data_IF_637086446380
#
_entry.id   IF_637086446380
#
_cell.length_a   1.000
_cell.length_b   1.000
_cell.length_c   1.000
_cell.angle_alpha   90.00
_cell.angle_beta   90.00
_cell.angle_gamma   90.00
#
_symmetry.space_group_name_H-M   'P 1'
#
loop_
_entity.id
_entity.type
_entity.pdbx_description
1 polymer ?
#
# COMPACT_ATOMS: atom_id res chain seq x y z
N UNK A 1 -3.79 -1.37 -22.25
CA UNK A 1 -3.78 -2.29 -21.03
C UNK A 1 -4.95 -1.42 -19.65
N UNK A 2 -5.51 -2.61 -19.34
CA UNK A 2 -6.59 -2.44 -18.41
C UNK A 2 -6.27 -1.49 -17.16
N UNK A 3 -7.04 -0.96 -16.19
CA UNK A 3 -6.80 -0.47 -15.63
C UNK A 3 -6.54 -1.13 -14.33
N UNK A 4 -5.54 -1.01 -13.35
CA UNK A 4 -5.60 -1.49 -12.08
C UNK A 4 -6.77 -1.26 -11.13
N UNK A 5 -7.31 -2.20 -10.45
CA UNK A 5 -8.59 -2.31 -9.74
C UNK A 5 -7.62 -1.46 -8.33
N UNK A 6 -7.85 -0.81 -7.40
CA UNK A 6 -7.57 -0.11 -6.38
C UNK A 6 -7.98 -0.83 -5.03
N UNK A 7 -8.19 -1.86 -4.09
CA UNK A 7 -8.48 -2.14 -3.14
C UNK A 7 -7.91 -1.54 -1.85
N UNK A 8 -8.89 -1.28 -1.06
CA UNK A 8 -8.29 0.08 0.05
C UNK A 8 -9.11 -0.77 1.05
N UNK A 9 -7.83 -0.91 2.37
CA UNK A 9 -8.67 -1.75 3.74
C UNK A 9 -8.93 -0.73 4.77
N UNK A 10 -9.23 -1.22 5.92
CA UNK A 10 -9.83 0.18 6.59
C UNK A 10 -9.08 0.94 7.28
N UNK A 11 -8.92 1.95 7.69
CA UNK A 11 -7.53 2.89 8.06
C UNK A 11 -7.04 4.11 7.08
N UNK A 12 -7.50 3.39 5.67
CA UNK A 12 -6.31 3.57 4.97
C UNK A 12 -7.13 5.11 3.83
N UNK A 13 -8.17 5.78 4.30
CA UNK A 13 -8.66 7.17 4.38
C UNK A 13 -7.98 8.46 3.03
N UNK A 14 -6.79 8.42 3.90
CA UNK A 14 -5.44 9.29 2.84
C UNK A 14 -5.24 8.48 1.84
N UNK A 15 -4.99 7.35 1.55
CA UNK A 15 -4.50 6.49 0.10
C UNK A 15 -5.65 6.54 -0.58
N UNK A 16 -6.73 6.37 -0.35
CA UNK A 16 -7.97 6.13 -0.76
C UNK A 16 -8.15 7.75 -1.66
N UNK A 17 -7.95 9.01 -0.65
CA UNK A 17 -8.25 10.15 -1.43
C UNK A 17 -6.69 10.46 -2.57
N UNK A 18 -5.86 9.78 -2.18
CA UNK A 18 -4.40 9.41 -3.26
C UNK A 18 -5.10 9.15 -4.82
N UNK A 19 -5.48 8.01 -4.75
CA UNK A 19 -6.32 7.59 -5.75
C UNK A 19 -7.03 7.67 -6.28
N UNK A 20 -7.88 8.31 -6.03
CA UNK A 20 -9.41 9.59 -6.20
C UNK A 20 -8.71 10.71 -6.84
N UNK A 21 -7.73 11.02 -6.87
CA UNK A 21 -7.01 12.45 -7.45
C UNK A 21 -5.75 12.06 -8.68
N UNK A 22 -5.24 10.93 -7.90
CA UNK A 22 -3.87 10.45 -9.10
C UNK A 22 -4.29 9.22 -9.50
N UNK A 23 -4.64 9.14 -10.76
CA UNK A 23 -5.31 7.85 -11.43
C UNK A 23 -3.62 7.18 -11.79
N UNK A 24 -2.76 7.18 -10.87
CA UNK A 24 -1.30 6.27 -11.24
C UNK A 24 -0.86 5.68 -9.76
N UNK A 25 -0.14 4.23 -10.03
CA UNK A 25 0.67 3.88 -9.22
C UNK A 25 2.13 3.68 -9.52
N UNK A 26 3.07 3.42 -9.57
CA UNK A 26 4.39 3.15 -9.32
C UNK A 26 4.60 1.80 -9.46
N UNK A 27 5.07 0.90 -10.67
CA UNK A 27 5.11 -0.52 -10.63
C UNK A 27 6.15 -0.44 -11.57
N UNK A 28 7.49 -0.90 -10.75
CA UNK A 28 8.49 -1.17 -11.14
C UNK A 28 9.80 -0.18 -11.98
N UNK A 29 10.24 -0.30 -12.38
CA UNK A 29 10.38 0.93 -14.04
C UNK A 29 9.06 1.87 -14.71
N UNK A 30 8.33 1.91 -14.01
CA UNK A 30 7.30 2.31 -15.17
C UNK A 30 6.38 2.54 -13.90
N UNK A 31 4.96 2.85 -14.84
CA UNK A 31 3.95 3.35 -13.88
C UNK A 31 2.28 2.43 -14.34
N UNK A 32 1.42 2.35 -13.65
CA UNK A 32 0.37 1.78 -14.29
C UNK A 32 -0.51 2.74 -13.85
N UNK A 33 -1.83 2.56 -14.50
CA UNK A 33 -3.16 3.17 -14.36
C UNK A 33 -4.01 2.68 -13.44
N UNK A 34 -4.19 3.67 -12.63
CA UNK A 34 -5.35 3.46 -11.37
C UNK A 34 -7.02 3.70 -11.80
N UNK A 35 -7.92 2.41 -12.15
CA UNK A 35 -9.11 3.18 -12.16
C UNK A 35 -10.23 2.72 -11.00
N UNK A 36 -10.79 2.07 -10.80
CA UNK A 36 -11.95 1.63 -10.06
C UNK A 36 -10.90 1.49 -8.43
N UNK A 37 -11.90 2.22 -7.42
CA UNK A 37 -11.54 2.45 -5.87
C UNK A 37 -12.46 1.25 -5.39
N UNK A 38 -12.29 0.22 -4.74
CA UNK A 38 -13.43 -0.51 -3.67
C UNK A 38 -12.88 -0.64 -2.48
N UNK A 39 -13.35 -0.49 -1.24
CA UNK A 39 -13.07 -0.51 -0.43
C UNK A 39 -13.40 -2.33 0.44
N UNK A 40 -12.69 -2.49 1.55
CA UNK A 40 -12.73 -3.79 1.73
C UNK A 40 -12.36 -3.74 3.54
N UNK A 41 -13.06 -4.78 4.45
CA UNK A 41 -13.00 -4.84 5.71
C UNK A 41 -12.24 -5.97 6.52
N UNK A 42 -12.17 -6.94 5.38
CA UNK A 42 -11.68 -8.37 5.71
C UNK A 42 -10.92 -8.98 4.81
N UNK A 43 -10.72 -9.98 4.74
CA UNK A 43 -9.24 -11.07 3.62
C UNK A 43 -10.39 -11.57 2.76
N UNK A 44 -11.38 -11.78 3.29
CA UNK A 44 -13.23 -12.73 2.61
C UNK A 44 -13.27 -11.63 1.48
N UNK A 45 -13.87 -10.53 2.25
CA UNK A 45 -14.26 -9.36 1.08
C UNK A 45 -12.91 -9.09 -0.19
N UNK A 46 -11.87 -9.00 0.66
CA UNK A 46 -10.52 -8.93 -0.63
C UNK A 46 -11.22 -9.90 -1.79
N UNK A 47 -10.98 -11.33 -1.28
CA UNK A 47 -10.65 -12.06 -1.97
C UNK A 47 -12.33 -12.29 -3.28
N UNK A 48 -13.45 -12.08 -2.58
CA UNK A 48 -14.58 -11.31 -2.90
C UNK A 48 -14.35 -10.99 -4.13
N UNK A 49 -14.08 -9.24 -3.81
CA UNK A 49 -13.65 -8.08 -4.72
C UNK A 49 -12.64 -8.64 -5.95
N UNK A 50 -11.89 -9.34 -5.74
CA UNK A 50 -10.70 -9.86 -6.90
C UNK A 50 -11.34 -10.62 -7.79
N UNK A 51 -11.84 -12.34 -6.73
CA UNK A 51 -12.73 -13.34 -7.77
C UNK A 51 -13.92 -12.53 -8.86
N UNK A 52 -14.60 -11.69 -8.36
CA UNK A 52 -15.66 -11.06 -9.09
C UNK A 52 -15.44 -10.06 -10.60
N UNK A 53 -13.91 -10.29 -10.69
CA UNK A 53 -13.66 -9.01 -11.57
C UNK A 53 -12.73 -9.60 -12.55
N UNK A 54 -12.68 -8.77 -13.86
CA UNK A 54 -12.18 -9.09 -15.06
C UNK A 54 -10.84 -8.82 -15.05
N UNK A 55 -9.92 -7.46 -14.62
CA UNK A 55 -9.31 -7.10 -14.41
C UNK A 55 -7.98 -7.35 -13.64
N UNK A 56 -6.95 -8.08 -14.71
CA UNK A 56 -5.97 -8.81 -14.21
C UNK A 56 -5.03 -7.91 -13.01
N UNK A 57 -5.08 -6.64 -13.16
CA UNK A 57 -4.16 -5.96 -12.27
C UNK A 57 -5.21 -6.05 -11.12
N UNK A 58 -4.77 -5.62 -9.35
CA UNK A 58 -5.28 -5.30 -8.38
C UNK A 58 -4.34 -4.91 -7.87
N UNK A 59 -4.43 -3.62 -7.25
CA UNK A 59 -3.69 -2.71 -6.22
C UNK A 59 -4.37 -2.93 -4.46
N UNK A 60 -3.29 -3.51 -3.59
CA UNK A 60 -4.22 -3.79 -2.19
C UNK A 60 -3.85 -2.63 -1.77
N UNK A 61 -4.18 -1.91 -1.17
CA UNK A 61 -3.66 -0.70 0.02
C UNK A 61 -4.26 -0.83 1.60
N UNK A 62 -3.46 -1.83 2.34
CA UNK A 62 -3.81 -1.77 3.79
C UNK A 62 -2.29 -1.59 4.53
N UNK A 63 -2.96 -1.97 6.20
CA UNK A 63 -1.40 -1.90 6.72
C UNK A 63 -0.80 -3.54 6.44
N UNK A 64 0.08 -3.27 6.36
CA UNK A 64 0.62 -4.53 6.29
C UNK A 64 2.08 -4.85 7.59
N UNK A 65 2.78 -5.66 7.80
CA UNK A 65 4.19 -5.61 8.16
C UNK A 65 4.96 -6.64 7.82
N UNK A 66 6.42 -7.40 7.76
CA UNK A 66 7.55 -7.99 7.65
C UNK A 66 6.96 -9.09 8.45
N UNK A 67 6.33 -9.55 9.85
CA UNK A 67 5.90 -10.03 10.90
C UNK A 67 4.56 -10.84 10.17
N UNK A 68 3.79 -9.98 10.09
CA UNK A 68 1.88 -9.94 10.46
C UNK A 68 1.40 -10.06 9.14
N UNK A 69 2.10 -9.78 8.15
CA UNK A 69 1.60 -9.77 6.70
C UNK A 69 0.85 -8.69 6.51
N UNK A 70 0.08 -8.74 5.83
CA UNK A 70 -1.31 -7.60 6.00
C UNK A 70 -2.41 -7.96 7.57
N UNK A 71 -2.31 -6.33 7.99
CA UNK A 71 -3.16 -6.13 8.87
C UNK A 71 -4.67 -5.97 8.99
N UNK A 72 -5.13 -7.37 8.45
CA UNK A 72 -6.78 -7.18 8.54
C UNK A 72 -7.20 -8.51 8.68
N UNK A 73 -8.45 -8.49 9.10
CA UNK A 73 -9.14 -9.77 9.90
C UNK A 73 -10.00 -10.62 8.59
N UNK A 74 -9.71 -12.13 9.10
CA UNK A 74 -9.62 -13.61 7.74
C UNK A 74 -11.29 -12.87 7.28
N UNK A 75 -11.92 -12.46 8.19
CA UNK A 75 -13.65 -12.95 7.83
C UNK A 75 -14.50 -11.76 8.62
N UNK A 76 -15.62 -11.66 8.89
CA UNK A 76 -16.40 -10.84 9.44
C UNK A 76 -16.02 -11.70 11.25
N UNK A 77 -16.72 -10.87 12.40
CA UNK A 77 -16.00 -10.85 13.68
C UNK A 77 -15.23 -11.75 14.12
N UNK A 78 -14.28 -11.38 13.59
CA UNK A 78 -12.58 -12.11 14.40
C UNK A 78 -11.75 -11.04 14.73
N UNK A 79 -11.38 -11.20 15.28
CA UNK A 79 -10.22 -9.97 15.95
C UNK A 79 -9.00 -10.15 15.49
N UNK A 80 -8.77 -11.17 15.00
CA UNK A 80 -7.34 -11.89 14.50
C UNK A 80 -7.32 -11.14 13.00
N UNK A 81 -5.93 -10.27 13.29
CA UNK A 81 -6.05 -9.56 11.69
C UNK A 81 -4.65 -9.68 11.26
N UNK A 82 -3.82 -10.62 11.80
CA UNK A 82 -2.35 -10.99 11.28
C UNK A 82 -2.18 -11.79 10.33
N UNK A 83 -2.37 -11.79 9.01
CA UNK A 83 -2.50 -13.17 8.06
C UNK A 83 -1.46 -13.66 7.53
N UNK A 84 0.22 -13.14 7.63
CA UNK A 84 1.46 -12.97 7.79
C UNK A 84 1.66 -14.77 7.70
N UNK A 85 1.83 -15.79 8.80
CA UNK A 85 2.05 -16.81 9.32
C UNK A 85 0.96 -17.64 8.55
N UNK A 86 -0.29 -17.62 8.60
CA UNK A 86 -1.69 -18.26 7.88
C UNK A 86 -1.85 -18.60 6.63
N UNK A 87 -1.44 -17.24 5.79
CA UNK A 87 -1.67 -17.56 4.42
C UNK A 87 -0.79 -18.35 3.81
N UNK A 88 0.01 -19.49 4.13
CA UNK A 88 0.54 -20.46 3.55
C UNK A 88 -0.04 -21.52 3.80
N UNK A 89 -0.61 -21.53 5.06
CA UNK A 89 -1.05 -22.40 5.50
C UNK A 89 -2.92 -22.70 4.70
N UNK A 90 -3.43 -21.41 4.20
CA UNK A 90 -4.72 -21.01 3.80
C UNK A 90 -5.13 -21.48 2.26
N UNK A 91 -3.41 -21.60 1.71
CA UNK A 91 -3.19 -21.67 0.43
C UNK A 91 -2.85 -23.74 0.01
N UNK A 92 -2.52 -23.90 1.13
CA UNK A 92 -2.26 -25.11 1.46
C UNK A 92 -4.25 -26.11 1.51
N UNK A 93 -4.71 -25.49 2.11
CA UNK A 93 -6.20 -25.36 2.41
C UNK A 93 -6.99 -25.73 1.13
N UNK A 94 -6.85 -24.42 0.56
CA UNK A 94 -7.44 -24.37 -0.90
C UNK A 94 -6.67 -25.23 -1.99
N UNK A 95 -5.55 -25.66 -1.92
CA UNK A 95 -5.21 -27.03 -2.77
C UNK A 95 -5.82 -28.48 -2.48
N UNK A 96 -5.85 -28.63 -1.28
CA UNK A 96 -6.91 -29.54 -0.83
C UNK A 96 -7.94 -29.70 -1.21
N UNK A 97 -8.22 -28.54 -0.95
CA UNK A 97 -10.33 -28.51 -1.91
C UNK A 97 -10.22 -28.29 -3.01
N UNK A 98 -9.48 -28.30 -4.21
CA UNK A 98 -9.54 -28.02 -5.58
C UNK A 98 -10.18 -29.72 -6.00
N UNK A 99 -9.33 -30.48 -5.85
CA UNK A 99 -10.11 -31.99 -5.85
C UNK A 99 -11.35 -32.57 -5.67
N UNK A 100 -11.52 -31.82 -4.38
CA UNK A 100 -12.87 -31.93 -3.68
C UNK A 100 -14.11 -30.77 -4.78
N UNK A 101 -13.71 -29.66 -5.29
CA UNK A 101 -14.68 -29.12 -5.78
C UNK A 101 -14.66 -29.27 -7.26
N UNK A 102 -13.98 -30.35 -7.76
CA UNK A 102 -13.88 -30.56 -9.24
C UNK A 102 -15.36 -31.91 -9.37
N UNK A 103 -15.42 -32.59 -8.15
CA UNK A 103 -16.99 -33.62 -7.70
C UNK A 103 -17.80 -32.91 -7.32
N UNK A 104 -17.94 -31.28 -7.18
CA UNK A 104 -19.19 -30.95 -6.08
C UNK A 104 -19.18 -30.95 -4.90
N UNK A 105 -18.13 -31.32 -3.81
CA UNK A 105 -17.59 -31.52 -2.76
C UNK A 105 -16.81 -30.69 -2.13
N UNK A 106 -16.81 -30.60 -0.66
CA UNK A 106 -16.08 -29.24 0.26
C UNK A 106 -15.22 -30.34 1.15
N UNK A 107 -14.33 -29.79 2.24
CA UNK A 107 -13.51 -30.34 2.62
C UNK A 107 -14.85 -30.46 3.99
N UNK A 108 -14.74 -31.48 4.93
CA UNK A 108 -15.46 -31.68 5.84
C UNK A 108 -14.91 -30.71 6.96
N UNK A 109 -16.41 -30.47 7.51
CA UNK A 109 -15.91 -28.99 9.27
C UNK A 109 -15.19 -30.03 9.83
N UNK A 110 -15.42 -31.24 9.85
CA UNK A 110 -14.51 -31.87 10.96
C UNK A 110 -13.28 -32.68 10.61
N UNK A 111 -12.63 -31.65 9.53
CA UNK A 111 -11.47 -31.97 8.80
C UNK A 111 -10.58 -31.38 9.93
N UNK A 112 -9.16 -32.40 10.78
CA UNK A 112 -8.54 -31.63 11.50
C UNK A 112 -7.87 -30.50 11.46
N UNK A 113 -7.29 -30.47 9.30
CA UNK A 113 -6.91 -29.00 9.39
C UNK A 113 -7.47 -27.92 9.17
N UNK A 114 -8.30 -28.24 9.03
CA UNK A 114 -9.71 -27.01 8.79
C UNK A 114 -9.80 -26.10 10.40
N UNK A 115 -10.13 -27.54 11.32
CA UNK A 115 -10.41 -26.83 12.62
C UNK A 115 -9.27 -26.75 13.59
N UNK A 116 -8.14 -27.09 13.13
CA UNK A 116 -6.75 -26.20 13.28
C UNK A 116 -6.69 -24.86 12.83
N UNK A 117 -6.70 -24.42 11.58
CA UNK A 117 -6.68 -23.26 10.68
C UNK A 117 -7.40 -22.50 10.76
N UNK A 118 -9.04 -22.56 11.39
CA UNK A 118 -9.78 -22.17 11.74
C UNK A 118 -9.73 -21.57 13.12
N UNK A 119 -9.29 -22.22 14.23
CA UNK A 119 -8.94 -21.73 15.55
C UNK A 119 -7.43 -20.64 15.43
N UNK A 120 -7.02 -20.84 14.85
CA UNK A 120 -5.84 -20.13 14.38
C UNK A 120 -6.30 -18.63 13.70
N UNK A 121 -6.95 -18.85 13.33
CA UNK A 121 -7.93 -17.29 12.24
C UNK A 121 -9.14 -16.76 13.48
N UNK A 122 -9.39 -17.56 14.44
CA UNK A 122 -10.51 -17.24 15.09
C UNK A 122 -11.68 -17.53 14.52
N UNK A 123 -12.08 -17.89 13.49
CA UNK A 123 -13.31 -18.31 12.82
C UNK A 123 -13.68 -19.49 12.97
N UNK A 124 -14.56 -20.14 12.27
CA UNK A 124 -15.79 -21.15 12.51
C UNK A 124 -15.18 -22.39 10.94
N UNK A 125 -15.09 -23.42 11.13
CA UNK A 125 -14.36 -23.99 10.15
C UNK A 125 -14.75 -24.18 8.82
N UNK A 126 -16.51 -23.75 8.92
CA UNK A 126 -16.93 -23.32 7.55
C UNK A 126 -16.44 -22.41 6.44
N UNK A 127 -15.72 -21.22 7.72
CA UNK A 127 -15.57 -20.28 7.42
C UNK A 127 -14.50 -20.17 6.49
N UNK A 128 -13.35 -20.64 7.57
CA UNK A 128 -12.14 -21.50 6.78
C UNK A 128 -12.42 -22.39 5.45
N UNK A 129 -12.73 -23.10 4.85
CA UNK A 129 -13.05 -23.78 4.13
C UNK A 129 -14.11 -23.15 3.01
N UNK A 130 -14.65 -21.67 2.87
CA UNK A 130 -14.96 -20.83 1.99
C UNK A 130 -14.14 -19.83 2.05
N UNK A 131 -12.78 -19.74 3.02
CA UNK A 131 -11.80 -18.90 2.59
C UNK A 131 -10.92 -19.30 1.51
N UNK A 132 -10.98 -20.45 1.71
CA UNK A 132 -9.74 -21.37 1.06
C UNK A 132 -10.71 -21.74 -0.34
N UNK A 133 -11.45 -21.71 -0.74
CA UNK A 133 -12.56 -22.10 -2.10
C UNK A 133 -12.15 -20.50 -2.83
N UNK A 134 -12.82 -19.27 -1.88
CA UNK A 134 -12.33 -17.99 -2.66
C UNK A 134 -10.86 -17.89 -3.07
N UNK A 135 -10.08 -18.58 -2.28
CA UNK A 135 -8.54 -18.21 -3.11
C UNK A 135 -8.39 -19.21 -4.56
N UNK A 136 -9.00 -20.22 -4.35
CA UNK A 136 -9.20 -20.86 -5.79
C UNK A 136 -9.65 -20.14 -6.55
N UNK A 137 -10.98 -19.13 -6.57
CA UNK A 137 -11.42 -18.07 -7.36
C UNK A 137 -10.70 -17.62 -7.57
N UNK A 138 -9.76 -16.90 -7.25
CA UNK A 138 -9.18 -15.66 -7.42
C UNK A 138 -7.76 -16.21 -8.33
N UNK A 139 -7.02 -17.64 -7.53
CA UNK A 139 -6.27 -18.67 -8.39
C UNK A 139 -5.85 -18.60 -9.80
N UNK A 140 -7.42 -18.77 -10.00
CA UNK A 140 -8.13 -19.28 -11.56
C UNK A 140 -7.64 -18.00 -12.60
N UNK A 141 -7.72 -16.49 -12.21
CA UNK A 141 -7.67 -15.39 -12.39
C UNK A 141 -6.15 -15.08 -12.85
N UNK A 142 -5.01 -15.76 -12.38
CA UNK A 142 -3.94 -15.78 -12.49
C UNK A 142 -3.51 -13.93 -11.96
N UNK A 143 -4.12 -13.14 -10.97
CA UNK A 143 -3.89 -11.85 -11.27
C UNK A 143 -2.26 -11.51 -11.03
N UNK A 144 -2.34 -9.89 -11.00
CA UNK A 144 -1.03 -8.97 -11.00
C UNK A 144 -1.66 -8.47 -9.88
N UNK A 145 -0.53 -8.72 -8.84
CA UNK A 145 -0.85 -7.92 -7.21
C UNK A 145 0.03 -7.10 -7.09
N UNK A 146 -0.32 -6.06 -6.67
CA UNK A 146 0.40 -4.92 -6.03
C UNK A 146 0.29 -4.45 -4.53
N UNK A 147 0.83 -4.62 -3.53
CA UNK A 147 0.65 -4.49 -2.29
C UNK A 147 1.16 -2.93 -1.76
N UNK A 148 0.65 -2.45 -1.19
CA UNK A 148 1.03 -1.14 -0.63
C UNK A 148 1.20 -1.40 0.80
N UNK A 149 1.29 -2.14 1.34
CA UNK A 149 1.37 -2.56 2.98
C UNK A 149 2.62 -2.24 3.32
N UNK A 150 2.69 -1.29 4.37
CA UNK A 150 3.25 -0.42 5.03
C UNK A 150 5.17 -1.31 4.16
N UNK A 151 5.36 -1.92 4.86
CA UNK A 151 6.77 -2.27 4.77
C UNK A 151 6.90 -4.10 4.77
N UNK A 152 5.85 -4.59 4.59
CA UNK A 152 5.27 -6.26 3.90
C UNK A 152 6.31 -6.93 3.02
N UNK A 153 7.00 -6.24 2.17
CA UNK A 153 7.81 -6.75 0.83
C UNK A 153 9.46 -6.74 1.56
N UNK A 154 9.46 -6.48 2.77
CA UNK A 154 10.51 -6.52 3.86
C UNK A 154 11.32 -8.33 3.76
N UNK A 155 9.88 -8.67 3.77
CA UNK A 155 10.15 -10.33 4.00
C UNK A 155 9.75 -10.91 2.60
N UNK A 156 10.73 -10.97 2.12
CA UNK A 156 10.09 -12.04 0.57
C UNK A 156 10.02 -13.34 0.49
N UNK A 157 10.27 -14.38 1.72
CA UNK A 157 9.23 -15.25 1.90
C UNK A 157 8.17 -15.59 1.83
N UNK A 158 7.86 -14.29 3.04
CA UNK A 158 6.09 -14.16 2.74
C UNK A 158 5.27 -13.52 2.00
N UNK A 159 5.87 -12.70 0.34
CA UNK A 159 5.46 -12.37 -0.46
C UNK A 159 5.14 -13.47 -1.02
N UNK A 160 6.31 -14.62 -1.29
CA UNK A 160 6.14 -15.92 -2.33
C UNK A 160 5.09 -16.62 -1.26
N UNK A 161 4.87 -16.68 -0.53
CA UNK A 161 3.61 -17.23 0.05
C UNK A 161 2.21 -16.47 -0.54
N UNK A 162 2.18 -15.50 -0.21
CA UNK A 162 1.03 -14.23 -0.57
C UNK A 162 0.91 -15.03 -2.29
N UNK A 163 2.36 -14.83 -3.42
CA UNK A 163 1.62 -15.00 -4.77
C UNK A 163 1.64 -16.25 -5.17
N UNK A 164 1.72 -17.97 -4.12
CA UNK A 164 1.58 -19.09 -4.09
C UNK A 164 -0.19 -18.99 -4.17
N UNK A 165 -0.40 -18.50 -2.57
CA UNK A 165 -1.90 -18.39 -2.12
C UNK A 165 -3.00 -17.34 -2.94
N UNK A 166 -2.50 -16.78 -3.79
CA UNK A 166 -3.49 -15.72 -4.89
C UNK A 166 -3.24 -16.60 -6.16
N UNK A 167 -2.35 -17.27 -6.25
CA UNK A 167 -2.22 -17.79 -7.53
C UNK A 167 -1.54 -16.47 -8.30
N UNK A 168 -1.19 -15.39 -8.18
CA UNK A 168 -0.47 -14.32 -8.70
C UNK A 168 0.49 -14.77 -9.54
N UNK A 169 0.63 -14.62 -10.73
CA UNK A 169 1.90 -13.75 -11.81
C UNK A 169 2.85 -13.13 -11.36
N UNK A 170 2.35 -12.24 -10.17
CA UNK A 170 3.63 -11.48 -9.88
C UNK A 170 2.86 -10.96 -8.56
N UNK A 171 3.86 -10.27 -7.54
CA UNK A 171 3.25 -9.63 -6.84
C UNK A 171 4.19 -8.75 -6.46
N UNK A 172 4.17 -7.93 -5.83
CA UNK A 172 5.09 -6.09 -5.97
C UNK A 172 4.82 -5.87 -4.73
N UNK A 173 5.56 -5.15 -3.63
CA UNK A 173 5.62 -4.39 -2.46
C UNK A 173 6.29 -3.90 -2.16
N UNK A 174 6.41 -2.80 -1.20
CA UNK A 174 7.50 -1.83 -0.49
C UNK A 174 8.67 -2.62 0.51
N UNK A 175 9.50 -2.67 0.23
CA UNK A 175 10.66 -3.30 0.85
C UNK A 175 10.83 -2.62 2.64
N UNK A 176 10.61 -1.14 2.48
CA UNK A 176 10.73 -1.03 3.80
C UNK A 176 9.37 0.47 4.12
N UNK A 177 9.26 1.20 4.71
CA UNK A 177 8.28 1.82 5.59
C UNK A 177 7.82 2.53 4.01
N UNK A 178 6.25 3.04 4.41
CA UNK A 178 5.64 3.39 3.48
C UNK A 178 4.37 4.08 4.30
N UNK A 179 3.99 5.16 3.54
CA UNK A 179 3.11 6.58 4.04
C UNK A 179 2.59 7.33 3.06
N UNK A 180 1.70 7.76 3.67
CA UNK A 180 0.81 8.58 2.42
C UNK A 180 0.99 10.25 3.63
N UNK A 181 1.53 10.99 2.93
CA UNK A 181 1.46 12.40 3.79
C UNK A 181 0.19 13.68 3.14
N UNK A 182 -0.15 14.39 3.56
CA UNK A 182 -1.10 15.04 3.43
C UNK A 182 0.18 16.46 3.96
N UNK A 183 0.51 17.17 1.85
CA UNK A 183 1.34 18.16 2.60
C UNK A 183 0.33 19.78 1.73
N UNK A 184 1.07 20.61 3.05
CA UNK A 184 0.30 21.86 3.05
C UNK A 184 1.43 22.86 3.61
N UNK A 185 2.01 23.07 1.87
CA UNK A 185 3.27 24.07 1.85
C UNK A 185 2.44 25.35 2.43
N UNK A 186 3.23 26.42 3.52
CA UNK A 186 2.83 27.88 3.58
C UNK A 186 4.29 28.37 3.63
N UNK A 187 4.42 29.66 3.25
CA UNK A 187 5.83 30.69 3.52
C UNK A 187 5.86 30.32 4.80
N UNK A 188 7.28 30.60 4.97
CA UNK A 188 8.63 30.74 6.08
C UNK A 188 8.11 31.66 7.05
N UNK A 189 7.91 31.78 8.15
CA UNK A 189 8.20 33.11 9.29
C UNK A 189 9.12 33.57 9.04
N UNK A 190 9.08 34.95 9.29
CA UNK A 190 9.76 36.39 8.82
C UNK A 190 11.29 36.03 9.93
N UNK A 191 11.53 34.42 10.64
CA UNK A 191 12.92 34.33 11.28
C UNK A 191 13.22 33.37 10.75
N UNK A 192 12.57 32.83 9.29
CA UNK A 192 13.26 31.60 8.47
C UNK A 192 13.59 32.12 7.68
N UNK A 193 14.42 31.45 6.80
CA UNK A 193 14.47 32.09 4.73
C UNK A 193 14.69 30.37 4.26
N UNK A 194 14.03 30.47 3.28
CA UNK A 194 14.62 29.25 2.29
C UNK A 194 16.00 28.54 2.27
N UNK A 195 16.77 29.98 2.12
CA UNK A 195 18.17 29.36 2.10
C UNK A 195 18.73 28.87 3.56
N UNK A 196 18.30 29.18 4.36
CA UNK A 196 18.53 28.87 5.54
C UNK A 196 18.61 27.25 6.32
N UNK A 197 16.54 27.34 6.26
CA UNK A 197 15.78 26.01 5.94
C UNK A 197 16.55 24.63 5.27
N UNK A 198 16.94 25.42 4.45
CA UNK A 198 17.47 24.30 2.84
C UNK A 198 19.18 23.78 2.95
N UNK A 199 19.78 24.25 4.19
CA UNK A 199 20.83 23.99 4.55
C UNK A 199 21.24 23.42 6.05
N UNK A 200 20.26 23.88 7.16
CA UNK A 200 20.18 23.47 7.78
C UNK A 200 19.49 22.36 8.12
N UNK A 201 20.17 21.40 8.95
CA UNK A 201 19.27 20.05 9.73
C UNK A 201 18.16 20.23 10.24
N UNK A 202 16.99 19.45 10.39
CA UNK A 202 15.56 19.44 11.04
C UNK A 202 16.31 19.62 12.56
N UNK A 203 15.70 20.61 12.97
CA UNK A 203 16.02 21.08 14.60
C UNK A 203 15.23 19.90 15.33
N UNK A 204 13.98 19.22 15.25
CA UNK A 204 13.29 18.26 15.46
C UNK A 204 13.87 16.98 15.30
N UNK A 205 13.91 16.08 16.45
CA UNK A 205 14.39 14.94 16.32
C UNK A 205 13.32 13.77 15.61
N UNK A 206 14.24 12.56 14.93
CA UNK A 206 13.52 12.07 13.80
C UNK A 206 12.78 12.50 12.99
N UNK A 207 13.53 13.79 12.49
CA UNK A 207 12.84 14.42 11.25
C UNK A 207 14.17 14.06 10.33
N UNK A 208 13.57 13.98 8.72
CA UNK A 208 14.00 14.22 7.71
C UNK A 208 13.42 15.09 6.79
N UNK A 209 14.42 15.91 6.13
CA UNK A 209 14.15 16.76 5.58
C UNK A 209 14.32 16.73 3.85
N UNK A 210 13.84 17.31 2.93
CA UNK A 210 14.05 17.08 1.83
C UNK A 210 13.65 18.61 1.25
N UNK A 211 14.58 19.03 0.40
CA UNK A 211 14.62 20.07 -0.32
C UNK A 211 14.72 20.06 -1.90
N UNK A 212 13.60 20.69 -1.89
CA UNK A 212 12.78 20.34 -3.80
C UNK A 212 13.25 21.29 -4.59
N UNK A 213 14.30 21.71 -5.37
CA UNK A 213 14.37 22.29 -6.46
C UNK A 213 13.40 22.96 -7.14
N UNK A 214 13.36 24.15 -7.88
CA UNK A 214 12.22 24.46 -8.90
C UNK A 214 12.32 23.56 -9.66
N UNK A 215 11.23 22.98 -10.47
CA UNK A 215 11.16 21.93 -11.88
C UNK A 215 12.50 23.11 -13.10
N UNK A 216 13.10 22.33 -13.97
CA UNK A 216 13.35 23.60 -15.08
C UNK A 216 12.33 22.89 -15.59
N UNK A 217 11.59 24.34 -16.51
CA UNK A 217 10.50 24.09 -17.10
C UNK A 217 9.32 24.14 -16.78
N UNK A 218 8.98 24.41 -15.43
CA UNK A 218 7.78 24.08 -15.10
C UNK A 218 6.39 25.49 -14.38
N UNK A 219 5.72 25.47 -14.57
CA UNK A 219 4.33 26.95 -14.67
C UNK A 219 4.66 27.40 -13.63
N UNK A 220 5.47 27.13 -12.41
CA UNK A 220 5.67 27.48 -10.93
C UNK A 220 6.90 27.75 -10.55
N UNK A 221 7.27 28.59 -9.29
CA UNK A 221 8.32 28.91 -9.29
C UNK A 221 9.00 28.95 -8.05
N UNK A 222 8.39 28.41 -6.92
CA UNK A 222 8.43 28.04 -5.43
C UNK A 222 9.95 26.89 -5.65
N UNK A 223 10.81 27.21 -4.31
CA UNK A 223 11.28 25.92 -4.38
C UNK A 223 10.51 24.89 -3.01
N UNK A 224 10.79 23.82 -2.75
CA UNK A 224 10.04 23.79 -1.36
C UNK A 224 10.76 22.47 -0.28
N UNK A 225 10.17 22.59 0.79
CA UNK A 225 10.79 21.85 2.23
C UNK A 225 9.72 21.61 2.12
N UNK A 226 10.12 19.92 2.53
CA UNK A 226 9.33 18.90 3.23
C UNK A 226 9.98 18.45 4.63
N UNK A 227 10.07 18.14 5.63
CA UNK A 227 9.90 17.64 6.44
C UNK A 227 9.35 16.33 7.03
N UNK A 228 9.56 15.58 7.03
CA UNK A 228 8.61 14.75 7.52
C UNK A 228 9.07 13.71 8.78
N UNK A 229 8.64 14.13 9.77
CA UNK A 229 8.70 13.44 11.31
C UNK A 229 8.00 11.95 11.98
N UNK A 230 9.19 11.32 11.98
CA UNK A 230 8.40 9.77 12.47
C UNK A 230 8.30 9.71 14.23
N UNK A 231 6.75 9.94 14.59
CA UNK A 231 7.32 10.23 15.90
C UNK A 231 6.89 8.87 16.80
N UNK A 232 6.72 7.50 16.58
CA UNK A 232 6.78 6.04 16.95
C UNK A 232 7.57 5.23 16.78
N UNK A 233 8.31 5.59 15.53
CA UNK A 233 9.23 4.62 14.70
C UNK A 233 8.64 3.31 13.83
N UNK A 234 6.95 3.55 13.80
CA UNK A 234 5.80 2.44 13.57
C UNK A 234 5.04 3.22 12.51
N UNK A 235 3.96 3.64 13.18
CA UNK A 235 2.59 4.08 11.42
C UNK A 235 2.96 5.75 11.92
N UNK A 236 3.00 6.34 12.76
CA UNK A 236 2.58 7.53 12.84
C UNK A 236 3.77 8.17 12.63
N UNK A 237 3.40 9.23 11.59
CA UNK A 237 4.24 10.29 10.88
C UNK A 237 3.55 11.79 10.56
N UNK A 238 3.98 12.26 10.83
CA UNK A 238 3.69 14.13 11.06
C UNK A 238 4.43 14.85 9.52
N UNK A 239 4.89 16.04 9.45
CA UNK A 239 5.01 16.61 8.63
C UNK A 239 4.39 18.03 8.85
N UNK A 240 5.90 19.04 8.31
CA UNK A 240 5.92 20.33 7.92
C UNK A 240 6.59 21.04 6.91
N UNK A 241 5.49 21.98 5.91
CA UNK A 241 6.04 22.10 4.37
C UNK A 241 6.06 23.45 4.17
N UNK A 242 7.43 24.09 3.28
CA UNK A 242 7.34 25.67 3.19
C UNK A 242 7.70 25.53 1.62
N UNK A 243 7.38 26.29 1.36
CA UNK A 243 7.61 26.69 0.06
C UNK A 243 7.70 28.68 -0.15
N UNK A 244 8.79 28.53 -1.10
CA UNK A 244 9.54 30.29 -1.23
C UNK A 244 8.46 31.23 -2.02
N UNK A 245 7.30 30.75 -2.48
CA UNK A 245 5.86 31.45 -2.82
C UNK A 245 4.74 30.87 -2.99
N UNK A 246 3.52 31.61 -3.03
CA UNK A 246 2.33 30.91 -3.02
C UNK A 246 1.67 29.97 -3.84
N UNK A 247 2.65 28.99 -4.43
CA UNK A 247 2.31 28.40 -5.64
C UNK A 247 1.20 27.55 -5.37
N UNK A 248 0.69 27.02 -6.71
CA UNK A 248 -0.68 25.99 -6.36
C UNK A 248 -0.22 24.71 -6.08
N UNK A 249 -0.47 24.17 -4.85
CA UNK A 249 -0.30 23.02 -4.18
C UNK A 249 -0.46 21.76 -5.22
N UNK A 250 -1.27 22.40 -6.19
CA UNK A 250 -1.73 21.01 -7.16
C UNK A 250 -0.38 20.59 -8.52
N UNK A 251 0.28 21.75 -8.73
CA UNK A 251 1.75 22.06 -9.43
C UNK A 251 2.52 21.11 -8.92
N UNK A 252 2.92 21.08 -7.80
CA UNK A 252 3.56 20.18 -6.60
C UNK A 252 3.37 18.57 -6.78
N UNK A 253 1.62 18.58 -6.82
CA UNK A 253 1.08 17.10 -6.64
C UNK A 253 1.61 16.37 -8.12
N UNK A 254 1.52 17.26 -8.84
CA UNK A 254 2.03 16.58 -10.35
C UNK A 254 2.95 16.43 -11.05
N UNK A 255 4.00 17.15 -10.03
CA UNK A 255 5.73 16.64 -10.40
C UNK A 255 5.85 15.29 -9.41
N UNK A 256 5.24 15.31 -7.77
CA UNK A 256 5.87 14.52 -7.21
C UNK A 256 4.87 13.32 -7.77
N UNK A 257 3.43 13.26 -8.18
CA UNK A 257 2.95 11.90 -8.26
C UNK A 257 2.77 11.20 -10.14
N UNK A 258 3.50 12.78 -10.92
CA UNK A 258 3.00 12.64 -12.56
C UNK A 258 1.87 12.72 -12.55
N UNK A 259 0.71 12.79 -12.15
CA UNK A 259 -0.79 13.21 -12.41
C UNK A 259 -1.63 14.11 -10.98
N UNK A 260 -2.47 14.65 -11.19
CA UNK A 260 -2.92 15.58 -10.12
C UNK A 260 -3.98 15.69 -10.64
N UNK A 261 -5.71 15.43 -10.59
CA UNK A 261 -7.02 15.45 -10.73
C UNK A 261 -7.69 16.93 -9.84
N UNK A 262 -6.58 17.60 -8.93
CA UNK A 262 -6.79 18.90 -8.51
C UNK A 262 -8.21 18.46 -7.20
N UNK A 263 -8.64 19.51 -7.24
CA UNK A 263 -9.90 19.19 -5.93
C UNK A 263 -9.26 20.06 -4.50
N UNK A 264 -8.20 20.17 -4.23
CA UNK A 264 -7.23 21.00 -2.94
C UNK A 264 -6.25 21.85 -3.47
N UNK A 265 -6.65 23.44 -3.17
CA UNK A 265 -6.38 24.47 -4.03
C UNK A 265 -4.68 24.88 -3.39
N UNK A 266 -4.71 24.23 -2.32
CA UNK A 266 -3.15 24.45 -0.75
C UNK A 266 -3.01 23.41 -0.51
N UNK A 267 -3.22 22.22 -0.81
CA UNK A 267 -2.50 20.84 0.16
C UNK A 267 -2.83 19.92 -1.09
N UNK A 268 -1.77 18.91 -0.94
CA UNK A 268 -2.21 17.36 -1.67
C UNK A 268 -1.55 16.27 -0.93
N UNK A 269 -1.60 15.39 -1.43
CA UNK A 269 -1.32 14.06 -0.90
C UNK A 269 0.22 13.10 -1.59
N UNK A 270 0.73 12.60 -1.03
CA UNK A 270 2.43 12.61 -1.31
C UNK A 270 2.91 11.19 -1.04
N UNK A 271 2.63 9.63 -1.45
CA UNK A 271 3.44 8.80 -0.97
C UNK A 271 4.46 8.77 -0.72
N UNK A 272 5.33 8.70 0.15
CA UNK A 272 6.62 8.05 0.36
C UNK A 272 6.92 6.95 1.24
N UNK A 273 8.41 6.72 0.54
CA UNK A 273 9.38 5.67 1.37
C UNK A 273 10.39 5.86 2.06
N UNK A 274 10.90 5.13 3.15
CA UNK A 274 12.14 5.49 3.10
C UNK A 274 12.70 3.96 4.20
N UNK A 275 13.64 3.81 4.16
CA UNK A 275 14.79 2.94 5.11
C UNK A 275 14.68 3.44 6.06
N UNK A 276 14.81 3.33 7.75
CA UNK A 276 15.11 3.78 8.98
C UNK A 276 16.66 3.83 8.65
N UNK A 277 17.42 3.90 8.27
CA UNK A 277 18.81 3.93 8.01
C UNK A 277 19.25 5.34 7.49
N UNK A 278 17.95 5.55 6.93
CA UNK A 278 18.06 6.86 5.33
C UNK A 278 18.24 8.33 6.29
N UNK A 279 18.83 9.08 5.53
CA UNK A 279 18.23 10.51 6.19
C UNK A 279 17.51 11.39 5.17
N UNK A 280 16.72 10.84 4.83
CA UNK A 280 15.84 11.56 3.46
C UNK A 280 14.51 9.77 3.19
N UNK A 281 14.11 10.57 2.58
CA UNK A 281 13.04 9.75 2.18
C UNK A 281 12.28 9.48 0.33
N UNK A 282 11.90 9.32 -0.23
CA UNK A 282 11.78 8.72 -1.93
C UNK A 282 10.29 9.07 -2.21
N UNK A 283 10.00 9.71 -3.29
CA UNK A 283 8.63 10.19 -3.58
C UNK A 283 8.43 9.57 -4.71
N UNK A 284 7.25 9.32 -5.51
CA UNK A 284 6.69 8.20 -6.72
C UNK A 284 8.11 8.62 -7.87
N UNK A 285 8.05 9.61 -8.25
CA UNK A 285 8.95 10.46 -9.77
C UNK A 285 10.72 10.04 -9.83
N UNK A 286 10.58 9.72 -8.08
CA UNK A 286 12.31 9.33 -7.46
C UNK A 286 12.92 7.93 -8.31
N UNK A 287 13.37 7.70 -8.97
CA UNK A 287 14.19 6.47 -9.23
C UNK A 287 14.58 5.00 -7.94
N UNK A 288 14.98 5.78 -6.93
CA UNK A 288 14.60 5.46 -5.62
C UNK A 288 13.84 5.09 -4.94
N UNK A 289 12.49 5.97 -5.14
CA UNK A 289 11.49 5.23 -4.85
C UNK A 289 10.86 4.19 -5.44
N UNK A 290 11.18 3.58 -6.97
CA UNK A 290 11.00 2.19 -7.36
C UNK A 290 12.04 1.43 -7.31
N UNK A 291 13.10 1.27 -6.54
CA UNK A 291 14.09 0.39 -6.25
C UNK A 291 13.75 -0.21 -4.62
N UNK A 292 12.97 0.75 -4.28
CA UNK A 292 12.30 0.54 -2.82
C UNK A 292 11.12 -0.69 -2.78
N UNK A 293 10.46 -1.02 -4.09
CA UNK A 293 9.30 -2.13 -4.72
C UNK A 293 10.35 -3.29 -4.38
N UNK A 294 9.79 -4.46 -4.30
CA UNK A 294 10.32 -5.81 -4.48
C UNK A 294 9.40 -6.82 -5.19
N UNK A 295 9.82 -7.14 -6.54
CA UNK A 295 8.74 -8.34 -6.74
C UNK A 295 9.19 -9.90 -7.00
N UNK A 296 8.19 -10.61 -6.57
CA UNK A 296 8.46 -12.04 -6.52
C UNK A 296 7.59 -12.93 -7.70
#
# INVERSE_FOLDING_TARGET
MADAVVHVGPGMQLAAEYYQRCSFDVAGPGRITTGQIINFTNLEQLLDNIASRTEVMHLIVSHGSTTNGLIIPFAQNTSFNATGLIISNLAQLAKSSVPLLAQNKHLPVSDTTVINLASMMGIQPNVAIRLAEKFIAVQEKKPIIFIRGCNIGGNQPMLLEYKAALGAQMISAPKCRMFFLRIQPHLPTRRQTMAGLGTGRPTTANTRRRFFKQPAGGTFSSAMIIDVRDIDGHTKVDNESFQSATDPSNAWAKEFNFAWNGGLPNQFIMPVMWDNAETSYHCPNDISYREKLVFV
#
